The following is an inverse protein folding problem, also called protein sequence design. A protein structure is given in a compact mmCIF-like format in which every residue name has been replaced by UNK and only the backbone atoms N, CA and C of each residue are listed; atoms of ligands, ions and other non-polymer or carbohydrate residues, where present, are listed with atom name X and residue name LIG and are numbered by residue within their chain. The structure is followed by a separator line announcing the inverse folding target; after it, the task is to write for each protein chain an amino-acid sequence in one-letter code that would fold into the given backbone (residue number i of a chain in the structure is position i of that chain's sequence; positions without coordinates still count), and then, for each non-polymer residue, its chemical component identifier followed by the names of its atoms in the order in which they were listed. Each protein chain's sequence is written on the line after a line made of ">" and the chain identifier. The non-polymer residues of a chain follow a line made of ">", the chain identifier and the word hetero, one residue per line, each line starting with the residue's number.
data_IF_370193122111
#
_entry.id   IF_370193122111
#
_cell.length_a   1.000
_cell.length_b   1.000
_cell.length_c   1.000
_cell.angle_alpha   90.00
_cell.angle_beta   90.00
_cell.angle_gamma   90.00
#
_symmetry.space_group_name_H-M   'P 1'
#
loop_
_entity.id
_entity.type
_entity.pdbx_description
1 polymer ?
#
# COMPACT_ATOMS: atom_id res chain seq x y z
N UNK A 1 -21.84 -7.38 -12.84
CA UNK A 1 -21.74 -5.75 -12.00
C UNK A 1 -22.51 -4.62 -13.13
N UNK A 2 -22.84 -5.13 -14.49
CA UNK A 2 -23.60 -4.83 -15.67
C UNK A 2 -24.88 -5.19 -15.24
N UNK A 3 -25.39 -6.03 -13.91
CA UNK A 3 -26.74 -7.13 -14.22
C UNK A 3 -27.49 -6.53 -12.64
N UNK A 4 -27.08 -6.00 -11.85
CA UNK A 4 -27.82 -5.38 -10.69
C UNK A 4 -27.94 -4.09 -10.45
N UNK A 5 -27.50 -3.36 -10.97
CA UNK A 5 -27.66 -1.80 -10.65
C UNK A 5 -27.29 -1.27 -9.52
N UNK A 6 -26.75 -1.64 -8.79
CA UNK A 6 -25.96 -1.39 -7.78
C UNK A 6 -24.79 -1.06 -7.34
N UNK A 7 -23.67 -0.24 -7.64
CA UNK A 7 -22.08 -0.17 -7.30
C UNK A 7 -22.16 -0.89 -5.65
N UNK A 8 -20.64 -1.74 -5.84
CA UNK A 8 -20.66 -2.50 -5.35
C UNK A 8 -19.51 -1.54 -4.30
N UNK A 9 -20.03 -1.71 -2.77
CA UNK A 9 -19.25 -1.08 -1.78
C UNK A 9 -17.61 -1.21 -1.69
N UNK A 10 -16.81 -0.10 -2.08
CA UNK A 10 -15.28 -0.08 -2.29
C UNK A 10 -15.20 -0.04 -1.14
N UNK A 11 -16.04 0.25 0.04
CA UNK A 11 -15.28 0.47 1.67
C UNK A 11 -14.48 -1.07 2.33
N UNK A 12 -14.73 -1.75 1.84
CA UNK A 12 -14.00 -2.52 2.58
C UNK A 12 -12.31 -3.36 1.67
N UNK A 13 -11.86 -2.43 0.36
CA UNK A 13 -11.01 -2.55 -0.40
C UNK A 13 -9.84 -1.45 0.18
N UNK A 14 -8.59 -2.15 0.38
CA UNK A 14 -7.68 -1.33 0.50
C UNK A 14 -6.32 -2.14 -0.37
N UNK A 15 -5.14 -1.12 -0.10
CA UNK A 15 -4.24 -1.36 -0.67
C UNK A 15 -3.25 -2.30 -0.51
N UNK A 16 -2.85 -3.49 -1.50
CA UNK A 16 -2.36 -4.82 -1.38
C UNK A 16 -0.61 -3.87 -0.60
N UNK A 17 -0.47 -5.11 0.15
CA UNK A 17 1.06 -4.50 0.63
C UNK A 17 1.19 -3.60 2.00
N UNK A 18 0.11 -2.63 1.96
CA UNK A 18 -0.14 -1.80 2.87
C UNK A 18 0.29 -2.03 4.10
N UNK A 19 1.15 -0.98 5.05
CA UNK A 19 1.46 -1.70 6.23
C UNK A 19 -0.25 -1.35 7.24
N UNK A 20 -0.08 -2.36 8.24
CA UNK A 20 -1.59 -2.48 8.79
C UNK A 20 -1.18 -2.35 10.33
N UNK A 21 -2.22 -2.45 11.22
CA UNK A 21 -1.92 -2.83 12.65
C UNK A 21 -3.36 -3.37 12.74
N UNK A 22 -3.13 -4.68 13.76
CA UNK A 22 -3.90 -5.84 13.83
C UNK A 22 -4.24 -5.34 15.46
N UNK A 23 -5.32 -5.47 15.87
CA UNK A 23 -5.89 -5.00 17.41
C UNK A 23 -5.44 -6.46 18.37
N UNK A 24 -4.97 -6.58 18.97
CA UNK A 24 -4.80 -7.78 20.28
C UNK A 24 -5.77 -7.45 21.29
N UNK A 25 -6.80 -8.69 21.36
CA UNK A 25 -8.08 -8.62 22.23
C UNK A 25 -7.00 -8.32 23.66
N UNK A 26 -7.67 -7.78 24.72
CA UNK A 26 -7.13 -7.71 26.29
C UNK A 26 -7.14 -8.94 26.88
N UNK A 27 -7.75 -10.19 26.47
CA UNK A 27 -7.45 -11.15 27.12
C UNK A 27 -6.20 -12.18 26.97
N UNK A 28 -5.73 -11.70 26.05
CA UNK A 28 -4.07 -12.04 25.51
C UNK A 28 -3.33 -10.82 25.78
N UNK A 29 -3.49 -9.88 26.61
CA UNK A 29 -2.67 -8.68 27.13
C UNK A 29 -2.35 -8.88 28.44
N UNK A 30 -1.14 -8.76 29.10
CA UNK A 30 -0.47 -8.17 30.67
C UNK A 30 -0.64 -6.95 30.85
N UNK A 31 -0.67 -6.54 31.71
CA UNK A 31 -0.56 -4.88 31.87
C UNK A 31 0.31 -4.20 31.48
N UNK A 32 0.70 -3.48 30.65
CA UNK A 32 1.57 -2.94 29.81
C UNK A 32 2.07 -3.36 28.88
N UNK A 33 1.43 -3.92 27.84
CA UNK A 33 1.14 -5.09 26.91
C UNK A 33 1.40 -4.23 25.84
N UNK A 34 1.48 -4.33 24.48
CA UNK A 34 1.11 -3.71 23.24
C UNK A 34 -0.36 -3.73 22.75
N UNK A 35 -0.72 -2.25 22.39
CA UNK A 35 -2.44 -2.93 22.33
C UNK A 35 -3.01 -3.40 20.94
N UNK A 36 -1.59 -2.89 19.91
CA UNK A 36 -1.98 -3.63 18.17
C UNK A 36 -0.71 -4.09 17.80
N UNK A 37 -0.44 -5.10 16.83
CA UNK A 37 0.73 -5.72 16.08
C UNK A 37 0.94 -4.95 14.53
N UNK A 38 1.78 -4.86 14.70
CA UNK A 38 2.21 -4.52 13.05
C UNK A 38 1.92 -5.36 12.23
N UNK A 39 1.48 -5.72 11.01
CA UNK A 39 1.88 -6.42 9.77
C UNK A 39 1.01 -5.82 8.69
N UNK A 40 1.55 -6.53 7.53
CA UNK A 40 1.11 -6.29 6.31
C UNK A 40 0.31 -6.56 5.32
N UNK A 41 -0.67 -6.00 4.91
CA UNK A 41 -1.74 -6.44 4.20
C UNK A 41 -1.07 -7.70 2.84
N UNK A 42 -1.88 -8.71 2.86
CA UNK A 42 -1.57 -9.81 2.23
C UNK A 42 -2.87 -10.10 0.84
N UNK A 43 -3.84 -9.79 1.32
CA UNK A 43 -5.09 -9.85 0.66
C UNK A 43 -6.57 -10.21 1.55
N UNK A 44 -7.56 -10.66 1.03
CA UNK A 44 -8.89 -10.47 2.41
C UNK A 44 -9.36 -11.92 1.82
N UNK A 45 -10.07 -12.37 2.93
CA UNK A 45 -10.49 -13.52 2.96
C UNK A 45 -12.27 -13.43 2.85
N UNK A 46 -12.90 -14.38 3.02
CA UNK A 46 -14.12 -14.51 2.59
C UNK A 46 -15.22 -13.75 3.21
N UNK A 47 -15.28 -13.22 4.52
CA UNK A 47 -16.17 -13.19 6.07
C UNK A 47 -15.69 -12.16 6.31
N UNK A 48 -15.25 -11.06 5.06
CA UNK A 48 -14.91 -9.56 5.41
C UNK A 48 -13.31 -9.67 6.18
N UNK A 49 -12.95 -10.28 6.09
CA UNK A 49 -11.51 -10.48 7.39
C UNK A 49 -10.36 -10.21 6.25
N UNK A 50 -8.98 -9.38 6.35
CA UNK A 50 -8.03 -9.18 6.25
C UNK A 50 -6.86 -10.90 6.16
N UNK A 51 -5.76 -11.19 5.54
CA UNK A 51 -5.13 -11.36 5.89
C UNK A 51 -3.79 -10.92 5.60
N UNK A 52 -3.32 -11.02 6.70
CA UNK A 52 -2.16 -10.21 7.44
C UNK A 52 -0.93 -10.72 7.60
N UNK A 53 0.77 -10.53 7.00
CA UNK A 53 1.45 -11.22 7.26
C UNK A 53 2.07 -10.19 8.50
N UNK A 54 2.81 -11.42 9.50
CA UNK A 54 3.41 -10.89 10.57
C UNK A 54 5.16 -11.20 10.53
N UNK A 55 5.74 -10.20 10.92
CA UNK A 55 6.97 -10.31 10.22
C UNK A 55 7.71 -10.79 12.18
N UNK A 56 6.92 -11.24 12.97
CA UNK A 56 7.47 -11.76 14.05
C UNK A 56 7.52 -12.94 14.18
N UNK A 57 6.40 -13.83 13.63
CA UNK A 57 5.67 -14.88 13.51
C UNK A 57 6.21 -15.42 12.30
N UNK A 58 6.43 -14.67 11.28
CA UNK A 58 6.45 -15.07 9.94
C UNK A 58 5.39 -16.07 9.31
N UNK A 59 4.18 -15.39 10.06
CA UNK A 59 2.69 -16.34 9.76
C UNK A 59 1.84 -15.10 9.38
N UNK A 60 0.89 -15.89 8.60
CA UNK A 60 -0.59 -15.14 7.95
C UNK A 60 -1.60 -15.49 9.19
N UNK A 61 -1.98 -14.10 9.70
CA UNK A 61 -3.44 -14.12 10.43
C UNK A 61 -4.29 -13.89 9.88
N UNK A 62 -5.54 -14.15 9.93
CA UNK A 62 -7.10 -13.62 9.71
C UNK A 62 -7.72 -12.34 10.76
N UNK A 63 -8.01 -11.02 10.18
CA UNK A 63 -8.30 -10.62 11.70
C UNK A 63 -9.32 -9.25 10.83
N UNK A 64 -10.39 -8.82 11.14
CA UNK A 64 -11.28 -8.03 11.13
C UNK A 64 -10.85 -6.58 11.91
N UNK A 65 -10.40 -6.89 12.54
CA UNK A 65 -10.10 -5.54 13.60
C UNK A 65 -8.41 -5.07 13.20
N UNK A 66 -8.71 -3.72 12.01
CA UNK A 66 -7.12 -3.72 11.24
C UNK A 66 -7.21 -1.96 10.95
N UNK A 67 -5.97 -1.60 11.66
CA UNK A 67 -6.24 0.01 11.02
C UNK A 67 -5.20 -0.05 9.78
N UNK A 68 -5.50 0.82 8.99
CA UNK A 68 -4.36 0.96 7.54
C UNK A 68 -3.57 2.04 7.78
N UNK A 69 -2.73 2.40 7.69
CA UNK A 69 -1.98 3.39 7.62
C UNK A 69 -1.65 3.48 5.69
N UNK A 70 -2.32 3.77 5.02
CA UNK A 70 -2.39 3.77 3.65
C UNK A 70 -1.98 5.25 3.10
N UNK A 71 -1.89 6.09 4.24
CA UNK A 71 -0.92 7.39 3.73
C UNK A 71 0.39 7.28 3.12
N UNK A 72 1.08 6.39 3.47
CA UNK A 72 2.53 6.40 3.69
C UNK A 72 3.00 5.96 2.23
N UNK A 73 2.28 5.03 1.51
CA UNK A 73 2.52 4.28 0.35
C UNK A 73 1.78 5.05 -0.71
N UNK A 74 0.57 6.17 -0.33
CA UNK A 74 0.44 6.94 -1.75
C UNK A 74 1.40 8.01 -1.86
N UNK A 75 2.09 8.92 -1.00
CA UNK A 75 3.21 9.16 -0.87
C UNK A 75 4.20 8.82 -2.02
N UNK A 76 4.66 7.21 -0.90
CA UNK A 76 5.53 6.61 -1.69
C UNK A 76 5.40 6.05 -3.68
N UNK A 77 3.91 5.81 -3.69
CA UNK A 77 3.22 5.71 -5.54
C UNK A 77 3.31 7.15 -6.04
N UNK A 78 3.01 8.07 -5.18
CA UNK A 78 3.11 9.60 -5.94
C UNK A 78 4.96 9.75 -6.38
N UNK A 79 5.69 9.66 -5.09
CA UNK A 79 6.83 9.69 -5.42
C UNK A 79 7.89 9.21 -6.85
N UNK A 80 7.68 7.29 -6.91
CA UNK A 80 7.58 6.47 -7.64
C UNK A 80 6.96 6.83 -8.97
N UNK A 81 5.83 7.46 -8.94
CA UNK A 81 5.42 7.56 -10.18
C UNK A 81 6.06 9.44 -10.73
N UNK A 82 6.33 10.31 -10.07
CA UNK A 82 6.91 11.17 -10.19
C UNK A 82 8.36 11.24 -10.58
N UNK A 83 8.96 10.47 -9.70
CA UNK A 83 10.71 9.75 -10.14
C UNK A 83 10.57 9.02 -11.39
N UNK A 84 9.80 8.41 -11.62
CA UNK A 84 9.98 7.78 -13.37
C UNK A 84 9.44 8.94 -14.19
N UNK A 85 8.88 9.39 -13.70
CA UNK A 85 8.63 10.73 -14.83
C UNK A 85 9.18 11.84 -14.89
N UNK A 86 10.31 12.48 -14.12
CA UNK A 86 11.39 13.09 -13.74
C UNK A 86 12.39 12.69 -14.68
N UNK A 87 12.63 11.24 -14.25
CA UNK A 87 14.07 10.76 -14.82
C UNK A 87 14.03 10.66 -16.20
N UNK A 88 12.62 10.02 -16.61
CA UNK A 88 12.46 10.27 -18.44
C UNK A 88 12.64 11.44 -19.06
N UNK A 89 12.06 12.56 -18.42
CA UNK A 89 12.31 14.05 -18.65
C UNK A 89 13.25 14.60 -19.05
N UNK A 90 14.28 14.09 -17.91
CA UNK A 90 15.86 14.68 -17.34
C UNK A 90 16.52 13.49 -19.09
N UNK A 91 16.36 12.62 -18.85
CA UNK A 91 16.48 11.82 -20.19
C UNK A 91 16.32 12.69 -21.46
N UNK A 92 15.30 13.17 -21.53
CA UNK A 92 14.96 13.77 -22.80
C UNK A 92 15.28 15.40 -22.66
N UNK A 93 15.34 15.57 -21.84
CA UNK A 93 15.66 17.21 -22.01
C UNK A 93 17.32 17.18 -22.48
N UNK A 94 18.39 16.15 -21.61
CA UNK A 94 19.75 15.99 -21.70
C UNK A 94 19.31 15.77 -23.63
N UNK A 95 18.76 14.77 -24.12
CA UNK A 95 18.82 14.57 -25.54
C UNK A 95 19.01 15.59 -26.32
N UNK A 96 17.66 16.05 -26.44
CA UNK A 96 17.27 17.70 -26.77
C UNK A 96 18.56 18.12 -27.03
N UNK A 97 19.18 18.67 -25.89
CA UNK A 97 20.17 19.74 -25.57
C UNK A 97 21.43 18.97 -25.91
N UNK A 98 21.53 17.74 -26.59
CA UNK A 98 22.98 17.56 -27.15
C UNK A 98 22.46 17.40 -28.64
N UNK A 99 21.20 17.29 -29.49
CA UNK A 99 20.92 17.44 -30.90
C UNK A 99 20.93 18.48 -31.55
N UNK A 100 20.49 19.70 -30.37
CA UNK A 100 20.74 20.92 -30.47
C UNK A 100 22.27 21.67 -30.99
N UNK A 101 23.49 20.84 -29.94
CA UNK A 101 24.81 21.17 -30.22
C UNK A 101 25.27 21.11 -31.29
N UNK A 102 24.54 19.57 -31.83
CA UNK A 102 25.29 18.67 -33.00
C UNK A 102 24.80 19.97 -34.51
N UNK A 103 23.78 20.44 -34.12
CA UNK A 103 23.19 21.41 -35.21
C UNK A 103 23.97 22.65 -36.02
N UNK A 104 24.43 23.12 -34.52
CA UNK A 104 24.98 24.20 -34.88
C UNK A 104 26.17 24.32 -34.84
N UNK A 105 27.10 23.18 -35.67
CA UNK A 105 28.66 23.11 -36.12
C UNK A 105 28.57 22.74 -37.87
#
# INVERSE_FOLDING_TARGET
>A
ELWYGKKPGLKHLRIIGSPCYVHIPAQRRKKMDKKAQKGILVGYDNDDGYRIWRKEDNRIIRSRDVIFEESKLLEQGIKCKISRNVDEIRIQDQIILMTEKSQKN
#
